data_IF_532872921766
#
_entry.id   IF_532872921766
#
_cell.length_a   1.000
_cell.length_b   1.000
_cell.length_c   1.000
_cell.angle_alpha   90.00
_cell.angle_beta   90.00
_cell.angle_gamma   90.00
#
_symmetry.space_group_name_H-M   'P 1'
#
loop_
_entity.id
_entity.type
_entity.pdbx_description
1 polymer ?
#
# COMPACT_ATOMS: atom_id res chain seq x y z
N UNK A 1 -24.35 10.24 -2.57
CA UNK A 1 -23.83 9.50 -2.29
C UNK A 1 -22.35 8.96 -2.69
N UNK A 2 -21.02 9.40 -2.62
CA UNK A 2 -19.71 9.10 -3.62
C UNK A 2 -19.03 7.49 -2.69
N UNK A 3 -18.62 7.05 -3.73
CA UNK A 3 -17.42 6.01 -3.32
C UNK A 3 -15.80 6.12 -3.08
N UNK A 4 -15.12 6.21 -2.30
CA UNK A 4 -13.53 5.92 -2.51
C UNK A 4 -13.68 4.51 -2.25
N UNK A 5 -12.13 4.26 -3.67
CA UNK A 5 -11.84 2.54 -3.59
C UNK A 5 -10.27 2.97 -3.43
N UNK A 6 -9.65 2.63 -2.03
CA UNK A 6 -8.36 2.91 -2.04
C UNK A 6 -7.36 1.58 -2.14
N UNK A 7 -6.43 1.67 -3.19
CA UNK A 7 -5.43 0.22 -4.02
C UNK A 7 -4.24 0.69 -3.21
N UNK A 8 -3.45 -0.55 -3.38
CA UNK A 8 -2.08 -0.34 -2.54
C UNK A 8 -1.67 -1.59 -3.43
N UNK A 9 -0.46 -1.67 -2.98
CA UNK A 9 0.81 -2.84 -3.44
C UNK A 9 0.25 -4.02 -3.60
N UNK A 10 -1.08 -4.43 -2.27
CA UNK A 10 -1.32 -5.53 -2.96
C UNK A 10 -2.49 -6.00 -3.44
N UNK A 11 -3.21 -4.97 -4.09
CA UNK A 11 -3.49 -5.15 -5.46
C UNK A 11 -3.25 -5.36 -6.94
N UNK A 12 -2.00 -4.98 -7.14
CA UNK A 12 -1.05 -5.21 -7.97
C UNK A 12 -0.86 -6.65 -7.62
N UNK A 13 -0.20 -6.95 -6.85
CA UNK A 13 -0.43 -8.25 -6.01
C UNK A 13 -1.08 -9.50 -6.39
N UNK A 14 -2.55 -9.28 -6.07
CA UNK A 14 -3.47 -9.79 -6.17
C UNK A 14 -3.76 -9.94 -8.15
N UNK A 15 -2.70 -8.98 -8.95
CA UNK A 15 -3.09 -9.53 -10.49
C UNK A 15 -1.64 -9.76 -10.96
N UNK A 16 -0.91 -10.66 -10.07
CA UNK A 16 0.35 -10.95 -9.66
C UNK A 16 1.10 -10.40 -10.74
N UNK A 17 1.58 -9.12 -10.06
CA UNK A 17 2.61 -7.85 -10.31
C UNK A 17 3.53 -8.00 -9.21
N UNK A 18 4.69 -8.07 -9.22
CA UNK A 18 5.37 -8.82 -8.42
C UNK A 18 6.27 -7.26 -7.63
N UNK A 19 5.14 -6.09 -7.30
CA UNK A 19 5.31 -4.86 -6.61
C UNK A 19 5.52 -4.76 -5.03
N UNK A 20 5.69 -5.76 -4.12
CA UNK A 20 6.72 -6.10 -3.06
C UNK A 20 7.83 -5.50 -3.01
N UNK A 21 7.91 -4.82 -1.78
CA UNK A 21 9.60 -4.08 -2.00
C UNK A 21 10.71 -5.74 -1.53
N UNK A 22 9.80 -6.54 -1.19
CA UNK A 22 10.68 -7.69 -1.02
C UNK A 22 11.15 -8.59 -2.29
N UNK A 23 10.19 -8.45 -3.27
CA UNK A 23 10.51 -8.77 -4.27
C UNK A 23 11.75 -7.90 -5.21
N UNK A 24 11.13 -6.40 -5.13
CA UNK A 24 12.15 -5.72 -5.59
C UNK A 24 13.25 -6.05 -4.91
N UNK A 25 14.04 -6.17 -3.58
CA UNK A 25 15.09 -6.32 -3.04
C UNK A 25 15.74 -7.81 -3.73
N UNK A 26 14.88 -8.65 -3.89
CA UNK A 26 15.26 -9.69 -4.62
C UNK A 26 15.46 -9.84 -5.75
N UNK A 27 14.79 -9.42 -6.25
CA UNK A 27 15.17 -9.13 -8.06
C UNK A 27 16.66 -8.52 -8.02
N UNK A 28 16.85 -7.40 -7.38
CA UNK A 28 18.40 -6.71 -7.43
C UNK A 28 19.48 -8.17 -6.81
N UNK A 29 18.79 -8.47 -5.96
CA UNK A 29 20.48 -9.57 -5.49
C UNK A 29 20.32 -10.70 -5.90
N UNK A 30 19.20 -11.18 -6.80
CA UNK A 30 19.37 -12.25 -7.95
C UNK A 30 20.12 -11.94 -9.26
N UNK A 31 20.17 -10.36 -10.00
CA UNK A 31 20.79 -9.71 -10.71
C UNK A 31 22.16 -9.82 -10.71
N UNK A 32 22.16 -9.34 -9.46
CA UNK A 32 23.92 -9.45 -9.19
C UNK A 32 24.46 -10.69 -9.26
N UNK A 33 23.43 -11.70 -8.49
CA UNK A 33 24.11 -12.66 -8.38
C UNK A 33 24.33 -13.26 -9.44
N UNK A 34 23.48 -13.19 -10.79
CA UNK A 34 24.04 -13.53 -12.24
C UNK A 34 24.66 -13.10 -12.84
N UNK A 35 25.18 -11.54 -12.84
CA UNK A 35 26.19 -11.00 -13.38
C UNK A 35 27.76 -11.32 -12.84
N UNK A 36 27.78 -12.02 -11.98
CA UNK A 36 29.34 -11.91 -10.45
C UNK A 36 29.48 -13.81 -11.36
N UNK A 37 28.34 -14.52 -10.72
CA UNK A 37 28.83 -15.84 -10.98
C UNK A 37 28.10 -16.74 -12.93
N UNK A 38 27.79 -15.78 -13.48
CA UNK A 38 27.12 -16.19 -14.54
C UNK A 38 25.67 -17.67 -14.53
N UNK A 39 24.43 -17.48 -15.62
CA UNK A 39 23.32 -18.29 -15.24
C UNK A 39 24.21 -19.69 -15.76
N UNK A 40 25.07 -19.69 -16.69
CA UNK A 40 25.69 -20.99 -16.88
C UNK A 40 26.15 -21.69 -16.09
N UNK A 41 27.14 -21.58 -14.95
CA UNK A 41 27.98 -21.34 -14.34
C UNK A 41 27.31 -21.92 -13.03
N UNK A 42 25.99 -21.00 -12.66
CA UNK A 42 24.96 -21.91 -11.92
C UNK A 42 24.40 -23.28 -12.00
N UNK A 43 24.13 -23.45 -13.30
CA UNK A 43 23.87 -24.80 -14.20
C UNK A 43 24.44 -25.82 -13.28
N UNK A 44 25.48 -25.45 -13.99
CA UNK A 44 26.85 -26.45 -14.06
C UNK A 44 27.21 -26.87 -12.51
N UNK A 45 27.39 -25.91 -11.44
CA UNK A 45 27.60 -26.22 -10.43
C UNK A 45 26.90 -26.79 -9.39
N UNK A 46 25.23 -26.68 -9.73
CA UNK A 46 24.44 -27.83 -9.31
C UNK A 46 24.30 -29.04 -9.89
N UNK A 47 24.65 -28.79 -11.15
CA UNK A 47 24.49 -30.27 -11.76
C UNK A 47 25.94 -31.19 -11.19
N UNK A 48 26.79 -30.43 -11.33
CA UNK A 48 28.29 -31.06 -11.70
C UNK A 48 29.42 -31.05 -10.44
N UNK A 49 28.87 -29.62 -9.46
CA UNK A 49 29.60 -29.41 -8.50
C UNK A 49 31.26 -28.64 -8.91
N UNK A 50 31.25 -28.08 -10.53
CA UNK A 50 31.64 -27.54 -10.96
C UNK A 50 31.67 -25.91 -10.80
N UNK A 51 32.69 -25.60 -9.68
CA UNK A 51 32.89 -23.95 -8.90
C UNK A 51 33.54 -23.25 -10.05
N UNK A 52 33.25 -22.32 -10.72
CA UNK A 52 34.07 -21.08 -11.15
C UNK A 52 34.23 -19.88 -10.64
N UNK A 53 35.59 -18.95 -11.12
CA UNK A 53 35.45 -17.45 -10.66
C UNK A 53 34.85 -17.18 -10.47
N UNK A 54 34.56 -16.03 -9.82
CA UNK A 54 33.75 -14.69 -9.56
C UNK A 54 33.90 -13.70 -10.29
N UNK A 55 32.89 -13.01 -10.89
CA UNK A 55 33.76 -11.56 -12.11
C UNK A 55 33.29 -10.61 -11.06
N UNK A 56 34.15 -9.41 -10.64
CA UNK A 56 34.48 -8.50 -10.04
C UNK A 56 32.66 -7.61 -10.27
N UNK A 57 32.14 -6.98 -9.78
CA UNK A 57 31.09 -6.34 -9.76
C UNK A 57 31.34 -5.17 -9.32
N UNK A 58 30.16 -4.01 -9.95
CA UNK A 58 30.37 -2.00 -9.48
C UNK A 58 29.35 -1.45 -9.91
N UNK A 59 28.08 -1.16 -8.71
CA UNK A 59 27.81 -0.29 -9.47
C UNK A 59 26.99 0.73 -8.53
N UNK A 60 26.21 1.57 -8.15
CA UNK A 60 25.63 2.70 -6.92
C UNK A 60 25.89 2.05 -5.23
N UNK A 61 25.57 0.64 -5.31
CA UNK A 61 24.53 0.21 -4.20
C UNK A 61 25.85 -0.57 -3.45
N UNK A 62 26.81 -0.85 -4.53
CA UNK A 62 27.80 -2.27 -4.29
C UNK A 62 28.62 -2.40 -4.89
N UNK A 63 29.88 -2.80 -4.41
CA UNK A 63 31.68 -3.55 -4.80
C UNK A 63 31.65 -4.58 -4.45
N UNK A 64 31.64 -5.83 -5.48
CA UNK A 64 31.97 -6.60 -5.44
C UNK A 64 33.35 -6.85 -5.90
N UNK A 65 34.57 -7.02 -5.67
CA UNK A 65 35.92 -7.24 -5.71
C UNK A 65 36.55 -8.77 -5.34
N UNK A 66 37.50 -9.18 -6.64
CA UNK A 66 38.28 -10.21 -6.07
C UNK A 66 39.68 -9.96 -5.85
N UNK A 67 40.38 -9.85 -4.63
CA UNK A 67 41.95 -9.46 -4.35
C UNK A 67 42.80 -10.37 -4.21
N UNK A 68 44.30 -10.25 -4.90
CA UNK A 68 45.22 -11.25 -4.72
C UNK A 68 45.72 -11.55 -3.09
N UNK A 69 46.06 -12.97 -2.69
CA UNK A 69 46.30 -12.41 -1.02
C UNK A 69 44.97 -13.04 -0.22
N UNK A 70 45.56 -13.88 0.73
CA UNK A 70 44.52 -14.52 2.02
C UNK A 70 43.83 -13.35 2.97
N UNK A 71 43.59 -12.15 2.67
CA UNK A 71 43.49 -11.16 3.65
C UNK A 71 42.31 -11.59 5.34
N UNK A 72 42.79 -11.45 5.85
CA UNK A 72 42.84 -11.55 7.42
C UNK A 72 41.61 -10.51 7.82
N UNK A 73 41.08 -9.49 6.83
CA UNK A 73 39.99 -8.59 6.96
C UNK A 73 38.78 -9.76 6.62
N UNK A 74 38.09 -9.62 7.62
CA UNK A 74 36.77 -9.82 7.69
C UNK A 74 35.85 -9.45 6.96
N UNK A 75 34.64 -9.89 6.08
CA UNK A 75 33.54 -9.20 5.70
C UNK A 75 32.88 -8.45 6.19
N UNK A 76 32.71 -7.43 6.03
CA UNK A 76 31.48 -6.59 6.18
C UNK A 76 30.52 -7.05 7.27
N UNK A 77 30.66 -7.49 8.53
CA UNK A 77 29.68 -7.97 9.47
C UNK A 77 28.46 -7.30 9.04
N UNK A 78 27.01 -7.57 8.35
CA UNK A 78 26.16 -7.75 7.96
C UNK A 78 25.26 -8.51 8.36
N UNK A 79 24.22 -8.72 8.94
CA UNK A 79 23.13 -9.99 9.07
C UNK A 79 22.37 -10.19 8.12
N UNK A 80 22.56 -11.81 7.53
CA UNK A 80 21.68 -12.04 6.95
C UNK A 80 20.70 -13.64 7.30
N UNK A 81 20.02 -14.55 6.41
CA UNK A 81 19.63 -15.49 7.05
C UNK A 81 19.77 -16.00 5.77
N UNK A 82 20.17 -17.25 5.72
CA UNK A 82 20.51 -18.10 4.63
C UNK A 82 19.41 -18.88 3.47
N UNK A 83 19.48 -18.97 2.30
CA UNK A 83 18.07 -19.33 1.67
C UNK A 83 17.11 -17.36 1.34
N UNK A 84 17.54 -16.72 1.58
CA UNK A 84 17.72 -15.38 0.85
C UNK A 84 18.38 -15.03 -0.43
N UNK A 85 18.14 -14.37 -1.34
CA UNK A 85 19.29 -13.78 -2.37
C UNK A 85 19.94 -13.04 -1.75
N UNK A 86 20.28 -12.40 -1.07
CA UNK A 86 21.65 -12.24 -0.70
C UNK A 86 22.49 -13.10 0.84
N UNK A 87 21.82 -13.81 0.93
CA UNK A 87 22.56 -14.83 1.74
C UNK A 87 23.17 -15.81 1.22
N UNK A 88 22.45 -16.02 0.11
CA UNK A 88 22.67 -17.21 -1.13
C UNK A 88 23.90 -16.26 -2.00
N UNK A 89 24.08 -15.31 -1.82
CA UNK A 89 25.08 -14.56 -2.65
C UNK A 89 26.51 -14.66 -1.78
N UNK A 90 25.99 -13.96 -0.18
CA UNK A 90 27.41 -14.35 0.85
C UNK A 90 27.44 -15.99 1.30
N UNK A 91 26.58 -16.62 1.02
CA UNK A 91 27.08 -18.28 0.97
C UNK A 91 28.06 -18.91 -0.45
N UNK A 92 27.85 -18.06 -1.02
CA UNK A 92 28.60 -18.01 -2.57
C UNK A 92 29.95 -17.51 -2.26
N UNK A 93 29.90 -16.26 -1.88
CA UNK A 93 31.37 -15.76 -1.67
C UNK A 93 32.34 -16.16 -0.55
N UNK A 94 31.31 -16.92 0.54
CA UNK A 94 31.97 -17.74 1.40
C UNK A 94 32.50 -19.00 0.68
N UNK A 95 32.09 -19.74 0.01
CA UNK A 95 32.01 -21.13 -0.46
C UNK A 95 33.28 -20.51 -1.44
N UNK A 96 33.48 -19.54 -2.05
CA UNK A 96 34.37 -19.01 -2.73
C UNK A 96 35.96 -19.08 -2.02
N UNK A 97 35.91 -18.11 -1.31
CA UNK A 97 37.08 -17.84 -0.42
C UNK A 97 37.17 -19.14 0.70
N UNK A 98 36.72 -19.39 0.83
CA UNK A 98 37.13 -21.22 1.15
C UNK A 98 38.03 -21.95 0.67
N UNK A 99 37.43 -22.26 -0.74
CA UNK A 99 38.42 -23.07 -1.76
C UNK A 99 39.19 -22.68 -2.49
N UNK A 100 39.46 -21.36 -2.31
CA UNK A 100 40.38 -20.02 -3.04
C UNK A 100 41.06 -20.13 -2.01
N UNK A 101 42.68 -20.32 -2.78
CA UNK A 101 43.46 -20.48 -1.56
C UNK A 101 44.39 -18.87 -1.83
N UNK A 102 44.41 -18.74 -3.42
CA UNK A 102 45.44 -17.32 -3.85
C UNK A 102 44.33 -15.89 -4.05
N UNK A 103 43.07 -16.11 -3.91
CA UNK A 103 42.24 -14.55 -4.27
C UNK A 103 40.87 -14.81 -2.89
N UNK A 104 40.67 -13.64 -2.45
CA UNK A 104 39.63 -13.16 -1.71
C UNK A 104 38.90 -12.50 -2.58
N UNK A 105 37.12 -13.04 -2.41
CA UNK A 105 36.21 -11.92 -3.13
C UNK A 105 35.69 -10.74 -1.77
N UNK A 106 35.52 -9.94 -1.90
CA UNK A 106 34.67 -8.73 -0.63
C UNK A 106 33.28 -8.52 -1.46
N UNK A 107 32.34 -8.30 -0.41
CA UNK A 107 31.04 -7.96 -0.97
C UNK A 107 30.89 -6.53 0.19
N UNK A 108 30.78 -5.25 -0.40
CA UNK A 108 31.26 -3.79 0.29
C UNK A 108 29.80 -2.66 -0.03
N UNK A 109 29.10 -2.56 0.75
CA UNK A 109 28.59 -1.64 0.40
C UNK A 109 28.73 0.11 0.44
N UNK A 110 28.46 0.38 -1.14
CA UNK A 110 28.25 1.96 -1.19
C UNK A 110 27.86 2.76 -0.29
N UNK A 111 25.75 2.41 -0.52
CA UNK A 111 24.48 3.07 -0.28
C UNK A 111 24.70 1.89 1.32
N UNK A 112 24.78 2.84 2.50
CA UNK A 112 24.68 2.13 3.78
C UNK A 112 22.77 2.06 4.37
N UNK A 113 22.03 3.03 3.70
CA UNK A 113 20.82 2.69 3.59
C UNK A 113 20.34 1.80 2.82
N UNK A 114 20.81 1.45 1.55
CA UNK A 114 20.33 -0.08 0.56
C UNK A 114 21.12 -1.53 1.89
N UNK A 115 22.32 -1.13 2.76
CA UNK A 115 22.39 -2.10 3.10
C UNK A 115 21.83 -2.49 4.01
N UNK A 116 21.01 -1.04 4.92
CA UNK A 116 20.21 -1.48 5.84
C UNK A 116 19.19 -2.45 6.02
N UNK A 117 18.42 -1.98 4.39
CA UNK A 117 17.01 -2.37 4.09
C UNK A 117 16.90 -3.58 3.81
N UNK A 118 18.31 -3.77 2.92
CA UNK A 118 18.65 -5.40 2.14
C UNK A 118 18.80 -6.19 3.26
N UNK A 119 19.63 -6.04 4.45
CA UNK A 119 19.69 -7.05 5.71
C UNK A 119 18.61 -7.38 6.17
N UNK A 120 17.76 -6.27 6.39
CA UNK A 120 16.52 -6.07 7.36
C UNK A 120 15.52 -7.31 6.33
N UNK A 121 15.26 -7.09 4.79
CA UNK A 121 14.52 -8.04 4.25
C UNK A 121 15.21 -9.78 4.23
N UNK A 122 15.90 -9.67 4.44
CA UNK A 122 16.80 -11.07 4.31
C UNK A 122 16.72 -11.69 5.47
N UNK A 123 16.54 -11.00 6.42
CA UNK A 123 16.26 -11.68 8.14
C UNK A 123 14.73 -11.87 8.01
N UNK A 124 13.94 -10.93 8.04
CA UNK A 124 12.80 -11.18 8.28
C UNK A 124 11.15 -11.42 7.39
N UNK A 125 12.14 -11.46 5.94
CA UNK A 125 11.50 -11.93 4.93
C UNK A 125 10.49 -11.00 4.44
N UNK A 126 10.42 -9.29 4.97
CA UNK A 126 9.39 -8.38 4.69
C UNK A 126 10.47 -7.16 5.11
N UNK A 127 10.11 -6.05 4.52
CA UNK A 127 10.69 -4.34 4.95
C UNK A 127 9.57 -3.72 4.31
N UNK A 128 9.70 -2.55 5.18
CA UNK A 128 9.15 -1.59 4.47
C UNK A 128 9.97 -0.27 4.73
N UNK A 129 10.33 0.35 3.21
CA UNK A 129 11.32 1.06 3.11
C UNK A 129 10.82 2.53 3.54
N UNK A 130 9.69 2.96 3.68
CA UNK A 130 9.39 4.33 4.39
C UNK A 130 9.66 4.11 6.28
N UNK A 131 9.19 3.22 6.24
CA UNK A 131 9.49 3.07 7.56
C UNK A 131 10.69 3.09 8.03
N UNK A 132 11.56 2.15 6.96
CA UNK A 132 13.18 2.42 7.57
C UNK A 132 13.80 3.35 7.53
N UNK A 133 13.39 3.81 6.32
CA UNK A 133 13.71 5.54 6.02
C UNK A 133 13.73 6.79 7.41
N UNK A 134 12.47 6.33 7.29
CA UNK A 134 12.03 7.40 9.28
C UNK A 134 12.56 6.47 10.17
N UNK A 135 12.66 5.37 10.10
CA UNK A 135 14.06 5.18 11.59
C UNK A 135 15.57 5.76 11.24
N UNK A 136 16.09 6.07 10.32
CA UNK A 136 17.31 6.06 10.25
C UNK A 136 17.31 8.08 10.29
N UNK A 137 15.82 9.05 10.06
CA UNK A 137 15.78 10.03 10.43
C UNK A 137 15.75 10.19 11.72
N UNK A 138 15.13 9.18 12.47
CA UNK A 138 15.11 9.32 13.90
C UNK A 138 16.66 8.75 14.56
N UNK A 139 17.08 8.05 13.83
CA UNK A 139 18.62 8.05 14.58
C UNK A 139 19.56 9.40 14.32
N UNK A 140 19.61 10.15 13.29
CA UNK A 140 19.74 11.38 13.19
C UNK A 140 19.63 12.02 14.02
N UNK A 141 18.52 12.45 14.55
CA UNK A 141 17.74 13.45 15.75
C UNK A 141 18.81 13.37 17.48
N UNK A 142 19.15 12.01 17.26
CA UNK A 142 20.23 11.85 18.33
C UNK A 142 21.19 11.97 18.52
N UNK A 143 22.17 12.94 17.01
CA UNK A 143 23.65 13.28 16.86
C UNK A 143 23.31 14.71 17.13
N UNK A 144 24.65 15.04 18.42
CA UNK A 144 24.81 16.18 19.16
C UNK A 144 24.96 17.26 18.22
N UNK A 145 26.12 16.60 17.09
CA UNK A 145 27.22 17.56 16.85
C UNK A 145 26.01 18.00 14.97
N UNK A 146 25.58 19.40 15.04
CA UNK A 146 24.83 19.99 14.21
C UNK A 146 25.67 19.95 12.62
N UNK A 147 26.69 20.25 12.41
CA UNK A 147 27.82 20.08 11.28
C UNK A 147 27.31 18.65 10.54
N UNK A 148 27.88 17.69 12.13
CA UNK A 148 28.00 16.19 11.28
C UNK A 148 26.29 15.57 11.34
N UNK A 149 25.44 15.95 12.10
CA UNK A 149 24.09 15.61 11.59
C UNK A 149 23.49 16.49 10.31
N UNK A 150 23.97 17.60 9.93
CA UNK A 150 23.47 18.21 8.54
C UNK A 150 24.32 17.73 7.27
N UNK A 151 25.10 17.03 7.80
CA UNK A 151 25.55 16.20 6.16
C UNK A 151 25.12 15.02 6.28
N UNK A 152 25.19 13.98 7.23
CA UNK A 152 24.58 12.64 7.67
C UNK A 152 23.00 12.25 7.18
N UNK A 153 22.17 13.31 6.91
CA UNK A 153 21.08 13.82 6.63
C UNK A 153 20.84 13.91 5.44
N UNK A 154 22.03 15.04 4.49
CA UNK A 154 22.00 14.85 3.16
C UNK A 154 22.45 13.87 2.38
N UNK A 155 23.58 12.68 3.00
CA UNK A 155 23.79 11.47 2.38
C UNK A 155 22.75 10.64 2.75
N UNK A 156 21.96 10.45 3.85
CA UNK A 156 20.98 9.70 3.87
C UNK A 156 19.49 10.13 2.45
N UNK A 157 19.51 11.05 2.47
CA UNK A 157 18.38 12.02 1.37
C UNK A 157 19.01 11.66 -0.39
N UNK A 158 20.48 11.30 -0.41
CA UNK A 158 21.21 10.77 -1.83
C UNK A 158 20.76 9.85 -1.67
N UNK A 159 20.88 8.46 -0.76
CA UNK A 159 21.29 7.60 -0.59
C UNK A 159 19.80 6.70 -0.94
N UNK A 160 18.76 7.40 -0.11
CA UNK A 160 17.55 7.32 -0.30
C UNK A 160 16.97 7.76 -1.86
N UNK A 161 17.31 8.74 -2.34
CA UNK A 161 17.47 9.34 -3.73
C UNK A 161 17.74 7.87 -4.68
N UNK A 162 18.47 7.22 -4.79
CA UNK A 162 19.48 6.26 -5.39
C UNK A 162 18.76 4.88 -4.99
N UNK A 163 17.76 5.43 -4.00
CA UNK A 163 16.90 3.70 -3.84
C UNK A 163 15.58 3.67 -4.80
N UNK A 164 15.11 5.08 -4.64
CA UNK A 164 13.96 5.52 -5.44
C UNK A 164 13.89 5.11 -6.64
N UNK A 165 15.67 5.47 -7.35
CA UNK A 165 15.84 5.43 -8.84
C UNK A 165 15.85 4.17 -9.54
N UNK A 166 16.64 3.25 -8.58
CA UNK A 166 16.60 1.32 -8.16
C UNK A 166 14.95 0.93 -8.15
N UNK A 167 14.25 1.62 -7.55
CA UNK A 167 12.31 1.35 -7.45
C UNK A 167 11.95 1.18 -8.46
N UNK A 168 12.39 2.41 -9.44
CA UNK A 168 11.61 3.10 -10.36
C UNK A 168 11.83 1.68 -11.61
N UNK A 169 13.14 1.30 -11.87
CA UNK A 169 13.60 1.15 -12.91
C UNK A 169 13.04 -0.35 -12.84
N UNK A 170 12.72 -0.83 -11.46
CA UNK A 170 12.34 -2.34 -11.15
C UNK A 170 11.31 -2.54 -11.68
N UNK A 171 9.71 -1.00 -11.18
CA UNK A 171 8.62 -1.16 -11.64
C UNK A 171 8.62 -1.38 -13.02
N UNK A 172 9.29 -0.77 -13.69
CA UNK A 172 9.25 -0.47 -15.10
C UNK A 172 9.13 -1.21 -15.93
N UNK A 173 10.60 -2.45 -15.47
CA UNK A 173 10.76 -3.80 -15.93
C UNK A 173 9.75 -5.04 -15.86
N UNK A 174 8.92 -5.62 -15.04
CA UNK A 174 7.59 -5.81 -14.40
C UNK A 174 6.67 -5.16 -15.18
N UNK A 175 6.58 -3.95 -15.50
CA UNK A 175 4.89 -3.70 -15.62
C UNK A 175 5.01 -3.82 -17.20
N UNK A 176 6.04 -3.64 -18.04
CA UNK A 176 6.20 -4.26 -19.22
C UNK A 176 6.56 -5.83 -19.83
N UNK A 177 6.53 -6.37 -18.84
CA UNK A 177 6.40 -7.73 -18.95
C UNK A 177 4.89 -8.06 -18.44
N UNK A 178 4.27 -7.60 -18.00
CA UNK A 178 3.00 -7.76 -17.23
C UNK A 178 1.62 -8.62 -18.36
N UNK A 179 1.41 -9.79 -17.64
CA UNK A 179 -0.20 -10.44 -18.44
C UNK A 179 -1.14 -9.80 -17.45
N UNK A 180 -2.02 -8.95 -17.30
CA UNK A 180 -3.02 -8.41 -16.71
C UNK A 180 -4.24 -8.98 -16.87
N UNK A 181 -4.83 -9.97 -16.02
CA UNK A 181 -6.27 -10.18 -15.72
C UNK A 181 -7.44 -9.34 -15.52
N UNK A 182 -8.50 -9.58 -15.78
CA UNK A 182 -9.62 -8.92 -14.93
C UNK A 182 -10.32 -9.79 -13.98
N UNK A 183 -10.20 -9.58 -12.42
CA UNK A 183 -11.12 -10.39 -11.73
C UNK A 183 -12.34 -9.58 -11.57
N UNK A 184 -13.18 -10.78 -11.97
CA UNK A 184 -14.92 -10.86 -11.84
C UNK A 184 -15.18 -10.15 -10.35
N UNK A 185 -14.28 -10.45 -9.11
CA UNK A 185 -14.94 -9.90 -7.72
C UNK A 185 -14.84 -8.29 -7.71
N UNK A 186 -13.16 -8.29 -8.34
CA UNK A 186 -12.88 -6.74 -8.25
C UNK A 186 -14.09 -5.93 -8.53
N UNK A 187 -14.22 -5.86 -10.29
CA UNK A 187 -15.48 -5.59 -10.74
C UNK A 187 -16.68 -5.86 -10.30
N UNK A 188 -17.47 -7.05 -9.42
CA UNK A 188 -18.53 -6.60 -8.86
C UNK A 188 -18.58 -5.84 -7.30
N UNK A 189 -17.29 -5.67 -6.88
CA UNK A 189 -16.98 -4.81 -5.69
C UNK A 189 -16.96 -3.16 -6.23
N UNK A 190 -16.79 -2.97 -7.20
CA UNK A 190 -16.61 -1.74 -7.62
C UNK A 190 -18.28 -0.96 -8.11
N UNK A 191 -18.80 -2.07 -8.62
CA UNK A 191 -20.30 -1.68 -9.45
C UNK A 191 -21.24 -2.36 -7.84
N UNK A 192 -20.69 -2.62 -6.86
CA UNK A 192 -21.69 -2.80 -5.97
C UNK A 192 -22.77 -1.79 -5.34
N UNK A 193 -23.67 -1.91 -4.56
CA UNK A 193 -24.79 -0.95 -4.21
C UNK A 193 -24.08 -0.48 -2.92
N UNK A 194 -25.08 0.37 -2.34
CA UNK A 194 -24.69 0.78 -1.00
C UNK A 194 -25.25 -0.06 0.01
N UNK A 195 -24.49 -0.74 0.73
CA UNK A 195 -25.39 -1.67 1.80
C UNK A 195 -25.48 -0.48 2.89
N UNK A 196 -26.89 -0.92 3.91
CA UNK A 196 -27.29 -0.40 5.26
C UNK A 196 -26.44 -0.94 6.04
N UNK A 197 -26.05 -1.83 6.17
CA UNK A 197 -25.68 -2.70 6.96
C UNK A 197 -24.41 -2.36 6.96
N UNK A 198 -23.73 -1.94 6.08
CA UNK A 198 -22.09 -1.25 5.97
C UNK A 198 -22.28 0.12 7.07
N UNK A 199 -23.17 0.81 7.30
CA UNK A 199 -23.44 2.01 7.38
C UNK A 199 -22.99 2.34 9.08
N UNK A 200 -22.20 3.14 9.25
CA UNK A 200 -22.02 3.50 10.58
C UNK A 200 -22.88 4.12 11.37
N UNK A 201 -23.53 3.32 12.49
CA UNK A 201 -24.50 3.81 13.42
C UNK A 201 -25.05 5.35 13.50
N UNK A 202 -24.19 5.84 14.10
CA UNK A 202 -23.91 7.57 14.30
C UNK A 202 -24.21 8.22 13.22
N UNK A 203 -24.18 7.36 11.76
CA UNK A 203 -24.20 8.19 10.13
C UNK A 203 -25.19 7.96 9.85
N UNK A 204 -26.18 6.60 10.05
CA UNK A 204 -27.34 6.37 9.46
C UNK A 204 -28.43 7.23 8.44
N UNK A 205 -28.68 8.61 9.88
CA UNK A 205 -29.58 9.28 10.19
C UNK A 205 -29.00 9.93 8.76
N UNK A 206 -27.64 10.44 8.27
CA UNK A 206 -26.86 11.20 7.58
C UNK A 206 -26.95 10.74 6.00
N UNK A 207 -27.18 9.45 5.90
CA UNK A 207 -26.91 8.35 5.25
C UNK A 207 -28.81 8.90 4.51
N UNK A 208 -29.17 8.41 5.32
CA UNK A 208 -31.05 8.56 5.02
C UNK A 208 -31.49 9.96 3.99
N UNK A 209 -30.82 11.21 4.94
CA UNK A 209 -30.90 11.89 4.60
C UNK A 209 -30.78 12.72 3.19
N UNK A 210 -29.15 12.06 3.00
CA UNK A 210 -28.46 12.40 1.81
C UNK A 210 -29.37 11.46 0.47
N UNK A 211 -30.28 10.80 0.95
CA UNK A 211 -30.88 10.17 -0.30
C UNK A 211 -32.30 10.76 -0.71
N UNK A 212 -32.96 11.31 0.88
CA UNK A 212 -34.22 12.20 0.51
C UNK A 212 -33.59 13.08 -0.11
N UNK A 213 -32.59 13.89 -0.13
CA UNK A 213 -32.45 15.15 -0.60
C UNK A 213 -31.63 14.70 -2.50
N UNK A 214 -31.74 13.93 -2.62
CA UNK A 214 -31.44 12.99 -3.58
C UNK A 214 -33.12 12.89 -4.88
N UNK A 215 -33.82 12.51 -3.81
CA UNK A 215 -35.01 12.22 -4.45
C UNK A 215 -35.66 13.74 -4.65
N UNK A 216 -35.88 14.78 -3.72
CA UNK A 216 -36.13 15.82 -4.13
C UNK A 216 -35.67 16.38 -5.31
N UNK A 217 -34.70 16.39 -5.02
CA UNK A 217 -33.55 16.99 -6.60
C UNK A 217 -33.90 16.64 -7.72
N UNK A 218 -35.09 15.52 -7.92
CA UNK A 218 -35.03 14.63 -8.95
C UNK A 218 -36.70 14.85 -8.90
N UNK A 219 -37.58 15.36 -8.45
CA UNK A 219 -39.01 15.38 -8.12
C UNK A 219 -39.77 14.00 -7.90
N UNK A 220 -39.06 13.41 -7.15
CA UNK A 220 -39.54 12.10 -6.96
C UNK A 220 -40.22 12.05 -5.21
N UNK A 221 -41.71 12.00 -6.07
CA UNK A 221 -42.81 12.42 -5.16
C UNK A 221 -43.01 10.50 -4.17
N UNK A 222 -42.18 9.84 -4.41
CA UNK A 222 -42.92 7.93 -4.04
C UNK A 222 -42.97 8.33 -2.27
N UNK A 223 -41.64 8.94 -1.46
CA UNK A 223 -42.01 8.97 -0.07
C UNK A 223 -43.52 10.26 0.70
N UNK A 224 -43.94 11.11 -0.08
CA UNK A 224 -44.57 12.04 -0.07
C UNK A 224 -45.83 11.20 -0.25
N UNK A 225 -46.41 10.07 -1.16
CA UNK A 225 -47.50 9.51 -1.80
C UNK A 225 -47.37 8.76 -0.79
N UNK A 226 -46.53 7.78 -0.48
CA UNK A 226 -46.46 7.05 0.36
C UNK A 226 -46.70 7.42 2.36
N UNK A 227 -46.40 8.60 3.01
CA UNK A 227 -46.92 8.89 3.65
C UNK A 227 -48.28 9.49 4.17
N UNK A 228 -48.76 9.96 2.92
CA UNK A 228 -50.13 10.24 2.64
C UNK A 228 -51.04 9.21 2.75
N UNK A 229 -50.76 7.96 2.36
CA UNK A 229 -51.42 6.67 2.12
C UNK A 229 -51.28 5.80 3.86
N UNK A 230 -50.18 5.82 4.22
CA UNK A 230 -50.56 4.83 5.70
C UNK A 230 -50.44 5.39 6.44
N UNK A 231 -50.96 5.22 7.71
CA UNK A 231 -51.54 5.93 8.63
C UNK A 231 -50.35 5.27 9.91
N UNK A 232 -49.37 4.27 9.84
CA UNK A 232 -48.10 4.43 10.22
C UNK A 232 -47.19 5.05 10.49
N UNK A 233 -47.12 6.50 9.61
CA UNK A 233 -46.75 7.47 9.68
C UNK A 233 -47.22 8.49 10.80
N UNK A 234 -48.38 8.34 11.29
CA UNK A 234 -49.01 9.32 11.97
C UNK A 234 -48.46 9.06 13.41
N UNK A 235 -48.19 8.04 13.67
CA UNK A 235 -47.68 7.54 15.26
C UNK A 235 -46.05 7.75 15.42
N UNK A 236 -45.38 8.85 13.88
CA UNK A 236 -43.87 9.15 14.17
C UNK A 236 -43.89 10.60 13.94
N UNK A 237 -43.30 10.85 15.15
CA UNK A 237 -42.97 12.26 15.18
C UNK A 237 -42.54 13.01 14.64
N UNK A 238 -40.82 12.88 14.31
CA UNK A 238 -39.94 13.57 13.40
C UNK A 238 -39.83 12.96 11.86
N UNK A 239 -39.33 13.82 11.20
CA UNK A 239 -39.11 14.13 10.36
C UNK A 239 -38.26 12.69 9.42
N UNK A 240 -36.93 12.97 10.45
CA UNK A 240 -35.80 12.14 10.63
C UNK A 240 -36.26 10.62 10.75
N UNK A 241 -37.23 10.42 11.57
CA UNK A 241 -37.99 9.52 11.59
C UNK A 241 -38.92 8.51 10.72
N UNK A 242 -39.19 9.03 10.04
CA UNK A 242 -40.12 9.04 8.95
C UNK A 242 -39.71 8.95 7.90
N UNK A 243 -38.46 9.68 7.50
CA UNK A 243 -37.60 9.49 6.39
C UNK A 243 -36.76 7.90 6.79
N UNK A 244 -36.38 7.76 7.61
CA UNK A 244 -35.90 6.25 8.01
C UNK A 244 -36.90 4.99 7.70
N UNK A 245 -38.20 5.05 8.78
CA UNK A 245 -39.03 4.50 7.83
C UNK A 245 -39.54 4.17 6.55
N UNK A 246 -39.81 5.21 6.23
CA UNK A 246 -39.56 4.53 4.41
C UNK A 246 -38.95 4.15 3.80
N UNK A 247 -37.71 4.73 4.34
CA UNK A 247 -35.73 4.12 3.78
C UNK A 247 -36.15 2.42 4.33
N UNK A 248 -36.25 2.03 5.42
CA UNK A 248 -36.17 0.89 5.75
C UNK A 248 -37.38 -0.49 4.78
N UNK A 249 -38.34 0.19 4.74
CA UNK A 249 -39.62 -0.57 3.62
C UNK A 249 -39.28 -0.65 2.77
N UNK A 250 -38.12 0.21 1.90
CA UNK A 250 -38.09 -0.03 0.47
C UNK A 250 -36.77 -0.21 0.10
N UNK A 251 -35.33 -0.30 1.03
CA UNK A 251 -34.28 -0.54 0.90
C UNK A 251 -33.55 -1.81 -0.11
N UNK A 252 -34.54 -2.95 0.01
CA UNK A 252 -34.83 -4.29 -0.51
C UNK A 252 -35.13 -4.23 -2.01
N UNK A 253 -35.58 -3.29 -2.55
CA UNK A 253 -36.39 -3.33 -3.71
C UNK A 253 -35.52 -2.98 -4.75
N UNK A 254 -35.17 -3.60 -5.72
CA UNK A 254 -33.98 -3.52 -6.48
C UNK A 254 -34.50 -2.19 -7.69
N UNK A 255 -35.36 -1.75 -7.61
CA UNK A 255 -35.36 -0.33 -8.73
C UNK A 255 -35.16 1.16 -7.81
N UNK A 256 -35.27 0.55 -6.61
CA UNK A 256 -35.03 1.72 -5.54
C UNK A 256 -33.54 1.37 -5.41
N UNK A 257 -32.76 0.51 -4.81
CA UNK A 257 -31.40 0.32 -5.09
C UNK A 257 -31.13 0.66 -6.58
N UNK A 258 -31.64 0.48 -7.24
CA UNK A 258 -30.36 1.03 -8.70
C UNK A 258 -31.02 2.84 -8.72
N UNK A 259 -31.96 3.06 -8.22
CA UNK A 259 -32.03 4.70 -8.69
C UNK A 259 -31.23 5.60 -7.08
N UNK A 260 -31.12 4.93 -6.01
CA UNK A 260 -30.74 5.77 -4.53
C UNK A 260 -29.41 5.43 -3.61
N UNK A 261 -29.23 3.71 -4.43
CA UNK A 261 -28.54 3.24 -3.28
C UNK A 261 -26.85 2.73 -4.19
N UNK A 262 -27.26 3.41 -5.83
CA UNK A 262 -25.70 3.31 -6.54
C UNK A 262 -25.09 4.65 -6.15
N UNK A 263 -23.56 4.38 -6.13
CA UNK A 263 -22.70 5.40 -5.73
C UNK A 263 -23.04 6.85 -6.82
N UNK A 264 -22.71 7.78 -6.83
CA UNK A 264 -23.34 8.80 -7.63
C UNK A 264 -21.60 8.91 -8.84
N UNK A 265 -20.45 9.35 -7.74
CA UNK A 265 -19.24 9.44 -8.38
C UNK A 265 -18.48 7.73 -7.56
N UNK A 266 -17.57 7.54 -8.12
CA UNK A 266 -16.58 6.58 -7.33
C UNK A 266 -14.92 6.79 -8.16
N UNK A 267 -14.41 7.34 -6.95
CA UNK A 267 -13.11 7.96 -6.92
C UNK A 267 -12.47 6.69 -6.83
N UNK A 268 -11.50 6.28 -7.83
CA UNK A 268 -9.84 5.28 -7.39
C UNK A 268 -9.06 6.25 -6.52
N UNK A 269 -8.69 6.24 -5.53
CA UNK A 269 -7.64 6.35 -4.91
C UNK A 269 -6.19 5.50 -4.52
N UNK A 270 -5.42 5.77 -5.85
CA UNK A 270 -4.30 4.74 -5.86
C UNK A 270 -2.88 5.53 -5.38
N UNK A 271 -2.61 4.36 -4.29
CA UNK A 271 -1.58 4.90 -3.99
C UNK A 271 -0.13 3.60 -4.44
N UNK A 272 -0.36 3.11 -5.85
CA UNK A 272 0.49 2.48 -6.60
C UNK A 272 1.01 3.56 -7.33
N UNK A 273 2.02 3.03 -7.84
CA UNK A 273 2.62 3.90 -9.05
C UNK A 273 2.13 3.55 -10.05
N UNK A 274 1.97 2.06 -10.17
CA UNK A 274 1.21 1.49 -11.27
C UNK A 274 -0.11 1.47 -12.22
N UNK A 275 -0.48 1.55 -13.58
CA UNK A 275 -1.90 2.06 -13.72
C UNK A 275 -2.70 0.81 -13.83
N UNK A 276 -2.62 -0.34 -12.88
CA UNK A 276 -3.05 -1.59 -13.10
C UNK A 276 -4.82 -1.51 -13.41
N UNK A 277 -5.52 -0.67 -12.22
CA UNK A 277 -6.91 0.12 -12.00
C UNK A 277 -7.09 0.44 -13.21
N UNK A 278 -6.89 1.49 -13.92
CA UNK A 278 -6.97 2.23 -14.71
C UNK A 278 -6.78 1.30 -16.32
N UNK A 279 -6.22 0.49 -16.45
CA UNK A 279 -6.31 -0.21 -17.20
C UNK A 279 -7.41 -1.33 -17.92
N UNK A 280 -7.67 -2.41 -16.20
CA UNK A 280 -8.36 -2.91 -16.04
C UNK A 280 -9.75 -2.70 -15.67
N UNK A 281 -10.11 -1.77 -15.38
CA UNK A 281 -11.39 -1.32 -14.08
C UNK A 281 -11.91 -0.02 -14.49
N UNK A 282 -12.07 0.73 -15.59
CA UNK A 282 -11.83 2.10 -16.09
C UNK A 282 -12.20 2.08 -17.17
N UNK A 283 -12.74 1.98 -18.08
CA UNK A 283 -12.18 2.18 -19.71
C UNK A 283 -13.93 2.08 -19.67
N UNK A 284 -14.93 1.51 -19.40
CA UNK A 284 -16.59 1.37 -19.20
C UNK A 284 -17.15 2.31 -18.29
N UNK A 285 -16.62 2.85 -16.88
CA UNK A 285 -17.37 2.61 -15.59
C UNK A 285 -17.29 4.15 -15.29
N UNK A 286 -16.77 5.24 -15.91
CA UNK A 286 -16.25 6.71 -15.98
C UNK A 286 -15.79 6.71 -13.82
N UNK A 287 -15.12 6.14 -13.96
CA UNK A 287 -14.11 6.02 -12.22
C UNK A 287 -13.31 7.33 -12.32
N UNK A 288 -13.38 7.88 -11.42
CA UNK A 288 -12.37 9.07 -11.05
C UNK A 288 -11.15 8.38 -10.26
N UNK A 289 -9.88 8.81 -11.26
CA UNK A 289 -8.26 8.61 -10.42
C UNK A 289 -7.79 9.30 -9.75
N UNK A 290 -7.10 9.50 -8.67
CA UNK A 290 -6.48 10.25 -8.05
C UNK A 290 -5.29 8.98 -7.85
N UNK A 291 -4.25 9.56 -8.28
CA UNK A 291 -2.24 8.63 -8.28
C UNK A 291 -1.82 9.59 -7.39
N UNK A 292 -2.10 9.71 -6.51
CA UNK A 292 -1.71 10.03 -4.90
C UNK A 292 -0.33 9.98 -4.46
N UNK A 293 0.16 9.18 -4.52
CA UNK A 293 1.58 9.25 -5.04
C UNK A 293 2.65 9.27 -6.00
N UNK A 294 2.12 10.05 -6.83
CA UNK A 294 2.05 9.85 -8.38
C UNK A 294 2.23 8.46 -9.27
N UNK A 295 2.66 8.61 -10.53
CA UNK A 295 2.79 7.72 -11.39
C UNK A 295 4.12 7.56 -11.98
N UNK A 296 4.72 6.14 -12.07
CA UNK A 296 5.52 5.98 -13.00
C UNK A 296 5.90 6.37 -14.35
N UNK A 297 7.20 6.65 -14.32
CA UNK A 297 7.14 7.76 -15.92
C UNK A 297 6.12 8.65 -16.21
N UNK A 298 6.21 9.71 -15.43
CA UNK A 298 5.08 10.45 -15.43
C UNK A 298 5.82 11.82 -14.61
N UNK A 299 6.75 13.01 -15.48
CA UNK A 299 7.10 14.25 -14.80
C UNK A 299 6.47 14.83 -14.03
N UNK A 300 4.87 15.49 -14.59
CA UNK A 300 3.74 15.88 -14.36
C UNK A 300 3.32 15.55 -13.25
N UNK A 301 3.74 14.22 -12.47
CA UNK A 301 2.78 13.40 -11.39
C UNK A 301 4.15 12.44 -10.73
N UNK A 302 5.21 13.42 -10.69
CA UNK A 302 6.11 12.02 -10.42
C UNK A 302 6.12 11.19 -9.09
N UNK A 303 7.04 9.93 -8.64
CA UNK A 303 6.78 9.23 -8.02
C UNK A 303 6.78 10.13 -6.14
N UNK A 304 6.10 9.96 -5.38
CA UNK A 304 6.21 10.72 -3.95
C UNK A 304 6.41 8.87 -3.10
N UNK A 305 7.95 9.12 -2.66
CA UNK A 305 8.38 7.72 -1.83
C UNK A 305 8.64 8.59 -0.47
N UNK A 306 8.36 8.21 0.16
CA UNK A 306 9.00 8.56 1.65
C UNK A 306 7.56 8.81 2.85
N UNK A 307 8.29 9.28 3.54
CA UNK A 307 7.00 9.18 5.09
C UNK A 307 5.83 9.79 5.27
N UNK A 308 5.20 9.68 5.71
CA UNK A 308 3.95 11.07 6.08
C UNK A 308 3.25 10.68 7.26
N UNK A 309 4.01 10.17 8.54
CA UNK A 309 2.75 10.15 9.98
C UNK A 309 3.52 11.25 10.45
N UNK A 310 2.70 12.92 10.43
CA UNK A 310 2.86 13.67 10.88
C UNK A 310 2.32 13.77 12.53
N UNK A 311 1.95 12.61 12.85
CA UNK A 311 1.07 12.83 14.21
C UNK A 311 1.99 12.05 14.87
N UNK A 312 2.99 11.41 14.96
CA UNK A 312 3.96 10.95 15.18
C UNK A 312 4.59 12.14 16.17
N UNK A 313 5.38 11.59 17.73
CA UNK A 313 5.81 12.73 18.72
C UNK A 313 7.09 13.21 17.74
N UNK A 314 7.93 11.97 17.41
CA UNK A 314 9.00 12.75 16.90
C UNK A 314 9.31 13.28 15.51
N UNK A 315 8.21 13.54 14.94
CA UNK A 315 7.99 14.31 13.67
C UNK A 315 7.78 15.49 14.13
N UNK A 316 7.41 15.89 15.24
CA UNK A 316 7.47 17.34 15.98
C UNK A 316 8.59 17.64 16.43
N UNK A 317 9.73 17.16 16.66
CA UNK A 317 11.02 17.30 17.12
C UNK A 317 12.02 16.89 15.73
N UNK A 318 11.30 16.48 14.76
CA UNK A 318 11.71 16.99 13.36
C UNK A 318 11.49 18.59 12.30
N UNK A 319 10.38 19.00 12.62
CA UNK A 319 9.89 20.12 12.52
C UNK A 319 10.42 21.39 13.60
N UNK A 320 10.74 21.12 14.53
CA UNK A 320 11.43 21.90 15.80
C UNK A 320 12.63 22.37 15.29
N UNK A 321 13.45 21.18 14.66
CA UNK A 321 14.94 21.23 14.04
C UNK A 321 15.43 22.73 13.45
N UNK A 322 14.58 23.45 12.42
CA UNK A 322 15.21 24.14 11.23
C UNK A 322 15.83 23.85 10.58
N UNK A 323 15.55 22.52 9.93
CA UNK A 323 16.87 21.95 9.05
C UNK A 323 15.66 21.38 7.74
N UNK A 324 15.57 21.75 7.01
CA UNK A 324 15.20 21.63 5.88
C UNK A 324 15.41 20.15 5.30
N UNK A 325 16.26 19.80 5.49
CA UNK A 325 16.86 18.47 5.02
C UNK A 325 15.88 17.20 5.49
N UNK A 326 15.52 17.06 6.81
CA UNK A 326 14.76 16.13 7.23
C UNK A 326 13.57 16.09 6.36
N UNK A 327 12.87 16.99 5.95
CA UNK A 327 11.65 17.28 5.67
C UNK A 327 11.60 16.97 3.94
N UNK A 328 12.90 16.79 3.18
CA UNK A 328 13.34 16.61 2.02
C UNK A 328 12.09 15.16 1.47
N UNK A 329 12.12 14.38 2.48
CA UNK A 329 11.00 13.24 1.91
C UNK A 329 9.96 12.85 2.31
N UNK A 330 9.09 14.20 3.13
CA UNK A 330 7.99 13.91 3.64
C UNK A 330 7.13 14.02 2.77
N UNK A 331 6.02 13.47 2.83
CA UNK A 331 4.86 12.97 1.50
C UNK A 331 3.93 13.96 1.51
N UNK A 332 3.74 14.71 2.85
CA UNK A 332 2.75 16.06 2.86
C UNK A 332 3.65 17.07 2.28
N UNK A 333 4.70 16.97 2.04
CA UNK A 333 4.99 18.36 1.60
C UNK A 333 4.76 18.18 0.03
N UNK A 334 5.45 16.82 -0.54
CA UNK A 334 5.45 16.46 -1.80
C UNK A 334 4.41 16.20 -2.04
N UNK A 335 3.05 16.16 -1.60
CA UNK A 335 1.42 16.51 -2.12
C UNK A 335 1.40 17.99 -2.67
N UNK A 336 2.10 18.75 -2.08
CA UNK A 336 1.77 20.23 -2.78
C UNK A 336 2.58 20.27 -3.95
N UNK A 337 3.15 19.65 -4.51
CA UNK A 337 4.46 19.48 -5.96
C UNK A 337 2.77 19.30 -6.90
N UNK A 338 1.81 18.47 -6.68
CA UNK A 338 0.42 18.24 -7.66
C UNK A 338 -0.91 19.15 -7.29
N UNK A 339 -1.76 18.48 -7.72
CA UNK A 339 -2.99 19.04 -7.64
C UNK A 339 -3.71 17.73 -6.74
N UNK A 340 -3.56 16.77 -6.77
CA UNK A 340 -3.68 15.40 -6.40
C UNK A 340 -4.64 15.51 -5.32
N UNK A 341 -3.90 15.73 -4.69
CA UNK A 341 -4.34 15.96 -2.26
C UNK A 341 -5.55 16.96 -2.45
N UNK A 342 -5.50 17.87 -3.18
CA UNK A 342 -6.68 19.17 -3.33
C UNK A 342 -7.50 18.93 -3.92
N UNK A 343 -7.87 17.84 -5.01
CA UNK A 343 -8.49 16.92 -5.79
C UNK A 343 -9.24 16.31 -4.91
N UNK A 344 -8.69 15.41 -4.31
CA UNK A 344 -9.29 14.54 -3.13
C UNK A 344 -10.01 14.85 -1.93
N UNK A 345 -8.91 16.59 -1.24
CA UNK A 345 -9.95 17.28 -0.61
C UNK A 345 -11.44 17.76 -1.38
N UNK A 346 -11.17 18.20 -2.38
CA UNK A 346 -12.54 18.62 -2.44
C UNK A 346 -13.51 17.49 -2.96
N UNK A 347 -12.90 16.54 -3.04
CA UNK A 347 -13.98 15.05 -3.30
C UNK A 347 -14.50 14.40 -1.95
N UNK A 348 -14.04 15.01 -1.08
CA UNK A 348 -14.08 14.09 0.50
C UNK A 348 -15.27 14.97 1.06
N UNK A 349 -15.40 16.24 0.50
CA UNK A 349 -15.99 17.58 1.26
C UNK A 349 -17.51 17.64 0.66
N UNK A 350 -17.29 16.79 -0.83
CA UNK A 350 -18.26 17.28 -1.42
C UNK A 350 -19.77 16.22 -1.23
N UNK A 351 -19.78 15.68 -0.92
CA UNK A 351 -20.78 14.72 -0.12
C UNK A 351 -20.65 13.29 1.00
N UNK A 352 -21.45 12.62 1.31
CA UNK A 352 -21.03 11.59 1.84
C UNK A 352 -20.62 10.31 1.40
N UNK A 353 -19.41 9.85 1.46
CA UNK A 353 -19.23 8.78 1.07
C UNK A 353 -19.01 7.59 1.88
N UNK A 354 -18.70 6.20 1.45
CA UNK A 354 -17.86 4.87 1.89
C UNK A 354 -16.74 4.77 0.87
N UNK A 355 -15.67 4.07 2.06
CA UNK A 355 -14.77 3.70 1.37
C UNK A 355 -14.03 1.78 1.44
N UNK A 356 -14.06 1.81 0.28
CA UNK A 356 -13.48 0.93 0.05
C UNK A 356 -12.12 0.58 0.57
N UNK A 357 -11.05 -0.26 1.17
CA UNK A 357 -10.07 -0.87 1.00
C UNK A 357 -9.40 -1.82 0.85
N UNK A 358 -8.56 -2.22 -0.45
CA UNK A 358 -8.22 -2.88 -1.53
C UNK A 358 -6.64 -3.19 -1.82
N UNK A 359 -6.25 -4.08 -0.99
CA UNK A 359 -4.94 -4.34 -1.01
C UNK A 359 -4.10 -3.41 -0.65
N UNK A 360 -4.84 -2.34 0.02
CA UNK A 360 -3.46 -1.41 0.41
C UNK A 360 -3.07 -1.76 2.55
N UNK A 361 -1.89 -1.46 2.62
CA UNK A 361 -1.32 -1.87 3.88
C UNK A 361 -2.32 -1.18 5.15
N UNK A 362 -2.41 -0.11 4.61
CA UNK A 362 -3.14 1.54 6.08
C UNK A 362 -2.08 2.05 6.82
N UNK A 363 -0.44 1.14 6.49
CA UNK A 363 0.52 1.31 7.01
C UNK A 363 0.61 3.06 7.63
N UNK A 364 1.49 3.14 8.82
CA UNK A 364 1.96 4.67 9.23
C UNK A 364 2.49 5.37 8.12
N UNK A 365 3.16 4.87 6.71
CA UNK A 365 3.77 6.15 6.04
C UNK A 365 2.75 6.77 5.56
N UNK A 366 1.38 6.38 5.47
CA UNK A 366 0.27 7.19 4.86
C UNK A 366 -0.62 7.86 5.83
N UNK A 367 -0.21 7.89 7.29
CA UNK A 367 -1.05 7.98 7.85
C UNK A 367 -1.49 9.25 8.17
N UNK A 368 -1.15 10.57 7.68
CA UNK A 368 -2.06 11.74 7.71
C UNK A 368 -2.74 11.54 7.03
N UNK A 369 -2.98 11.22 5.70
CA UNK A 369 -3.44 11.06 4.30
C UNK A 369 -4.91 10.47 4.84
N UNK A 370 -4.49 9.22 5.62
CA UNK A 370 -5.43 8.07 5.65
C UNK A 370 -6.46 8.16 6.86
N UNK A 371 -5.82 9.36 8.04
CA UNK A 371 -6.64 9.81 8.97
C UNK A 371 -7.79 11.21 8.54
N UNK A 372 -6.94 12.33 7.99
CA UNK A 372 -7.74 12.84 7.06
C UNK A 372 -8.90 12.27 6.84
N UNK A 373 -9.04 11.37 5.51
CA UNK A 373 -10.00 10.51 5.06
C UNK A 373 -11.39 9.56 5.62
N UNK A 374 -10.27 9.30 6.60
CA UNK A 374 -10.96 8.29 7.59
C UNK A 374 -12.17 8.81 8.72
N UNK A 375 -11.31 10.02 9.36
CA UNK A 375 -11.99 10.89 10.41
C UNK A 375 -13.12 11.63 10.07
N UNK A 376 -13.00 12.39 8.30
CA UNK A 376 -13.75 13.30 7.53
C UNK A 376 -15.39 12.65 8.28
N UNK A 377 -15.94 14.07 8.50
CA UNK A 377 -17.40 14.11 8.70
C UNK A 377 -18.41 13.01 7.91
N UNK A 378 -17.86 13.54 6.55
CA UNK A 378 -18.78 12.61 5.46
C UNK A 378 -18.19 10.93 5.22
N UNK A 379 -17.38 10.85 6.20
CA UNK A 379 -16.78 9.00 6.16
C UNK A 379 -17.84 8.63 6.69
N UNK A 380 -18.74 7.49 6.03
CA UNK A 380 -19.57 6.78 6.33
C UNK A 380 -19.74 5.33 6.77
N UNK A 381 -18.95 5.19 6.40
CA UNK A 381 -18.06 3.63 6.74
C UNK A 381 -16.89 3.17 5.68
N UNK A 382 -15.96 2.29 6.21
CA UNK A 382 -14.63 1.70 5.81
C UNK A 382 -15.15 0.29 5.83
N UNK A 383 -15.03 -0.09 4.29
CA UNK A 383 -15.39 -1.77 3.94
C UNK A 383 -13.68 -1.91 3.78
N UNK A 384 -13.86 -3.23 4.14
CA UNK A 384 -12.15 -4.09 3.95
C UNK A 384 -12.46 -4.85 3.02
N UNK A 385 -11.47 -5.11 2.13
CA UNK A 385 -11.40 -6.30 1.41
C UNK A 385 -10.02 -7.44 1.29
N UNK A 386 -10.08 -8.13 1.90
CA UNK A 386 -8.79 -8.40 2.44
C UNK A 386 -8.10 -9.79 1.82
N UNK A 387 -7.01 -10.27 1.67
CA UNK A 387 -6.21 -11.12 1.06
C UNK A 387 -6.60 -12.31 1.53
N UNK A 388 -6.40 -13.36 1.09
CA UNK A 388 -6.81 -14.41 1.28
C UNK A 388 -5.34 -15.49 0.01
N UNK A 389 -4.80 -16.17 1.35
CA UNK A 389 -3.93 -17.15 0.83
C UNK A 389 -3.67 -18.27 1.51
N UNK A 390 -2.92 -19.67 0.96
CA UNK A 390 -2.81 -21.03 1.22
C UNK A 390 -1.18 -20.78 1.69
N UNK A 391 -1.52 -21.73 2.94
CA UNK A 391 -0.07 -22.18 3.62
C UNK A 391 -0.30 -23.95 4.00
N UNK A 392 0.76 -24.70 3.74
CA UNK A 392 0.99 -25.82 4.09
C UNK A 392 1.83 -26.04 5.65
N UNK A 393 1.01 -26.62 6.46
CA UNK A 393 1.73 -26.40 7.65
C UNK A 393 1.18 -28.10 7.83
N UNK A 394 2.36 -28.57 8.06
CA UNK A 394 2.08 -30.23 8.52
C UNK A 394 1.84 -30.69 7.59
N UNK A 395 2.40 -30.28 6.22
CA UNK A 395 1.45 -31.60 5.43
C UNK A 395 -0.07 -30.90 4.84
N UNK A 396 -0.44 -30.11 5.67
CA UNK A 396 -1.61 -29.88 5.48
C UNK A 396 -2.14 -28.43 5.47
N UNK A 397 -2.92 -28.44 4.21
CA UNK A 397 -3.42 -27.13 3.39
C UNK A 397 -4.24 -26.30 4.12
N UNK A 398 -3.73 -24.96 4.86
CA UNK A 398 -4.51 -24.15 5.30
C UNK A 398 -4.68 -22.61 4.93
N UNK A 399 -6.12 -22.23 5.24
CA UNK A 399 -6.60 -21.27 4.12
C UNK A 399 -6.18 -19.89 5.68
N UNK A 400 -5.18 -19.01 4.79
CA UNK A 400 -4.89 -17.58 5.98
C UNK A 400 -5.77 -16.68 5.51
N UNK A 401 -5.78 -15.30 5.64
CA UNK A 401 -6.25 -13.88 5.55
C UNK A 401 -5.03 -12.93 6.20
N UNK A 402 -5.30 -11.59 5.64
CA UNK A 402 -4.48 -10.60 6.00
C UNK A 402 -5.98 -9.78 7.01
N UNK A 403 -7.10 -9.91 6.99
CA UNK A 403 -7.79 -8.96 7.91
C UNK A 403 -7.56 -8.17 9.20
N UNK A 404 -6.94 -9.38 9.95
CA UNK A 404 -6.53 -8.67 11.55
C UNK A 404 -5.42 -7.51 11.18
N UNK A 405 -4.56 -8.25 9.84
CA UNK A 405 -2.92 -6.60 10.07
C UNK A 405 -3.81 -5.99 9.68
N UNK A 406 -4.44 -5.60 8.70
CA UNK A 406 -5.01 -4.67 8.00
C UNK A 406 -6.08 -3.78 8.94
N UNK A 407 -6.67 -4.29 9.84
CA UNK A 407 -7.30 -3.89 10.75
C UNK A 407 -6.26 -3.08 11.92
N UNK A 408 -5.69 -3.54 12.18
CA UNK A 408 -4.93 -3.20 13.63
C UNK A 408 -3.91 -1.84 12.69
N UNK A 409 -3.65 -2.18 10.93
CA UNK A 409 -2.45 -0.96 10.83
C UNK A 409 -3.90 0.43 10.42
N UNK A 410 -4.90 0.36 10.01
CA UNK A 410 -6.51 1.02 10.13
C UNK A 410 -6.39 1.98 11.56
N UNK A 411 -6.79 1.03 12.81
CA UNK A 411 -6.40 1.32 13.78
C UNK A 411 -5.55 2.69 14.28
N UNK A 412 -4.13 2.52 13.98
CA UNK A 412 -3.48 3.53 13.99
C UNK A 412 -3.59 5.11 13.60
N UNK A 413 -4.63 4.76 12.73
CA UNK A 413 -4.87 6.02 11.46
C UNK A 413 -6.21 6.36 12.00
N UNK A 414 -6.30 6.16 13.51
CA UNK A 414 -7.91 7.15 14.14
C UNK A 414 -7.25 7.42 15.75
N UNK A 415 -7.64 8.85 15.48
CA UNK A 415 -7.52 9.06 16.89
C UNK A 415 -8.70 8.97 17.87
N UNK A 416 -10.09 9.00 16.99
CA UNK A 416 -11.12 8.52 17.91
C UNK A 416 -11.36 6.88 17.78
N UNK A 417 -11.06 6.41 18.86
CA UNK A 417 -11.40 5.27 19.22
C UNK A 417 -12.58 4.20 18.69
N UNK A 418 -13.26 5.30 19.93
CA UNK A 418 -15.40 5.02 19.53
C UNK A 418 -15.49 4.95 18.50
N UNK A 419 -15.27 6.05 17.52
CA UNK A 419 -15.10 6.63 16.13
C UNK A 419 -15.28 5.55 15.17
N UNK A 420 -13.79 4.83 15.48
CA UNK A 420 -13.32 3.61 14.36
C UNK A 420 -14.42 2.44 14.74
N UNK A 421 -14.58 1.89 15.45
CA UNK A 421 -15.23 1.32 16.29
C UNK A 421 -16.76 0.65 15.29
N UNK A 422 -17.23 2.06 14.89
CA UNK A 422 -18.89 2.20 14.39
C UNK A 422 -18.11 2.25 13.29
N UNK A 423 -17.11 3.37 12.31
CA UNK A 423 -17.46 3.36 10.94
C UNK A 423 -16.34 2.29 10.34
N UNK A 424 -15.99 1.27 10.83
CA UNK A 424 -15.58 -0.05 10.37
C UNK A 424 -16.31 -1.11 10.24
N UNK A 425 -16.76 -1.60 8.97
CA UNK A 425 -17.64 -2.53 8.43
C UNK A 425 -17.15 -3.96 9.33
N UNK A 426 -18.30 -5.01 9.97
CA UNK A 426 -17.33 -6.31 10.54
C UNK A 426 -17.04 -7.11 9.65
N UNK A 427 -16.06 -8.13 10.50
CA UNK A 427 -15.88 -9.12 8.74
C UNK A 427 -16.52 -9.83 8.37
N UNK A 428 -17.71 -10.19 8.83
CA UNK A 428 -18.98 -10.80 8.13
C UNK A 428 -19.48 -10.03 7.18
N UNK A 429 -19.67 -9.19 6.99
CA UNK A 429 -19.82 -8.41 5.61
C UNK A 429 -18.85 -7.50 4.79
N UNK A 430 -17.89 -7.92 5.20
CA UNK A 430 -16.45 -7.98 4.34
C UNK A 430 -15.99 -9.02 3.44
N UNK A 431 -15.34 -8.90 2.24
CA UNK A 431 -14.85 -9.78 1.17
C UNK A 431 -13.63 -10.11 1.16
N UNK A 432 -13.04 -11.29 0.58
CA UNK A 432 -11.84 -11.31 0.18
C UNK A 432 -11.82 -10.89 -1.22
N UNK A 433 -10.73 -9.87 -1.67
CA UNK A 433 -10.15 -9.52 -2.56
C UNK A 433 -10.23 -9.62 -3.92
N UNK A 434 -10.12 -11.44 -3.85
CA UNK A 434 -9.66 -12.50 -5.05
C UNK A 434 -10.24 -13.45 -4.19
N UNK A 435 -11.55 -14.24 -4.23
CA UNK A 435 -11.76 -15.62 -3.65
C UNK A 435 -10.42 -16.85 -3.89
N UNK A 436 -10.06 -17.47 -3.10
CA UNK A 436 -9.15 -18.78 -3.30
C UNK A 436 -10.11 -19.96 -3.84
N UNK A 437 -11.53 -19.34 -3.46
CA UNK A 437 -12.46 -20.74 -3.79
C UNK A 437 -13.50 -19.72 -4.73
N UNK A 438 -13.96 -20.20 -5.57
CA UNK A 438 -15.01 -19.54 -5.80
C UNK A 438 -16.32 -20.30 -5.97
N UNK A 439 -17.04 -18.85 -4.83
CA UNK A 439 -18.18 -19.81 -3.96
C UNK A 439 -19.06 -20.20 -5.43
N UNK A 440 -19.53 -21.53 -5.36
CA UNK A 440 -20.34 -21.83 -6.20
C UNK A 440 -21.78 -21.24 -5.81
N UNK A 441 -21.83 -20.04 -6.95
CA UNK A 441 -23.21 -19.05 -6.71
C UNK A 441 -24.42 -20.23 -6.37
N UNK A 442 -25.30 -19.55 -5.34
CA UNK A 442 -26.39 -20.48 -4.98
C UNK A 442 -27.67 -19.53 -5.55
#
# INVERSE_FOLDING_TARGET
MNRIIIIGNGFDLAHNLKTGYKDFIDDYWNTVREKIYGGYWQLLDQQYGMFHSLNDYDDKFVNIKTRYGKGDTENEYFSYKEGSPLGDLCTLITKYNSSNTTTTTYLKFKNIFFERISSKCSLTDWVDIENEYYAALKDLLLEKDSQKQSKDIQVLNKEFDDVKGLLEAYLTKIIENADLNLHQSIQNAFSSFLDFDDIANCKQNKFVDSIFSAMNARDDYEFMNDMENNFEYNKIETKSEKQMHFFLKKHDNISFKKNYLMPYTTLILNFNYTKTAEKLYTADNGFEIINIHGELNNENNPIIFGYGDELDSDYKAIEELQNNYFLENIKSIKYHQTRNYRNLLNFISSEPYQVFVMGHSCGNSDRTLLNTLFEHNNCLSIKVFYYQFKDTIEGVERYFDNYSDVIKNISRNFNNKPNMRDILVNKEDCSPLVPVKEEAAE
#
